data_IF_873162954668
#
_entry.id   IF_873162954668
#
_cell.length_a   1.000
_cell.length_b   1.000
_cell.length_c   1.000
_cell.angle_alpha   90.00
_cell.angle_beta   90.00
_cell.angle_gamma   90.00
#
_symmetry.space_group_name_H-M   'P 1'
#
loop_
_entity.id
_entity.type
_entity.pdbx_description
1 polymer ?
#
# COMPACT_ATOMS: atom_id res chain seq x y z
N UNK A 1 29.33 3.65 20.32
CA UNK A 1 29.80 2.74 22.09
C UNK A 1 29.02 2.69 22.94
N UNK A 2 28.33 3.83 23.20
CA UNK A 2 26.98 3.43 24.20
C UNK A 2 25.82 2.69 24.11
N UNK A 3 25.32 2.26 23.08
CA UNK A 3 24.28 1.17 22.27
C UNK A 3 24.99 0.14 22.87
N UNK A 4 26.07 -0.10 22.43
CA UNK A 4 26.53 -1.35 22.97
C UNK A 4 26.71 -2.24 24.02
N UNK A 5 26.71 -1.13 24.88
CA UNK A 5 26.69 -1.31 26.69
C UNK A 5 25.56 -1.89 26.76
N UNK A 6 24.56 -1.34 26.27
CA UNK A 6 23.09 -1.72 27.18
C UNK A 6 22.71 -2.59 26.60
N UNK A 7 23.07 -2.96 25.28
CA UNK A 7 22.58 -4.22 24.74
C UNK A 7 22.59 -5.39 25.42
N UNK A 8 24.26 -5.01 25.95
CA UNK A 8 24.83 -5.93 26.63
C UNK A 8 24.04 -6.60 28.59
N UNK A 9 24.41 -5.33 28.89
CA UNK A 9 23.81 -4.63 30.22
C UNK A 9 22.84 -5.23 30.66
N UNK A 10 21.75 -5.49 29.94
CA UNK A 10 20.35 -6.09 30.44
C UNK A 10 20.82 -7.21 31.21
N UNK A 11 20.13 -6.94 33.23
CA UNK A 11 20.24 -7.89 33.93
C UNK A 11 18.96 -8.74 33.35
N UNK A 12 19.20 -10.37 33.67
CA UNK A 12 18.48 -11.29 33.44
C UNK A 12 16.86 -11.71 33.16
N UNK A 13 16.30 -10.50 34.27
CA UNK A 13 14.87 -10.20 34.51
C UNK A 13 14.03 -9.48 33.10
N UNK A 14 14.80 -8.88 32.21
CA UNK A 14 13.74 -8.32 31.40
C UNK A 14 13.92 -8.90 29.64
N UNK A 15 12.65 -9.69 28.96
CA UNK A 15 12.73 -10.54 27.75
C UNK A 15 12.55 -9.07 26.71
N UNK A 16 13.47 -8.22 26.39
CA UNK A 16 13.66 -7.26 25.38
C UNK A 16 14.14 -8.21 24.29
N UNK A 17 13.06 -8.19 23.03
CA UNK A 17 13.18 -8.22 21.18
C UNK A 17 14.13 -6.78 20.97
N UNK A 18 14.96 -7.16 20.25
CA UNK A 18 15.40 -5.62 19.27
C UNK A 18 15.41 -5.85 17.94
N UNK A 19 14.37 -4.81 16.92
CA UNK A 19 14.45 -5.23 15.43
C UNK A 19 15.63 -4.08 14.75
N UNK A 20 16.06 -4.23 13.75
CA UNK A 20 17.14 -3.41 13.24
C UNK A 20 16.45 -3.51 11.48
N UNK A 21 16.70 -2.34 11.37
CA UNK A 21 16.46 -2.52 9.25
C UNK A 21 17.33 -1.17 8.72
N UNK A 22 18.30 -2.46 7.92
CA UNK A 22 19.25 -1.42 7.23
C UNK A 22 19.13 -2.07 5.71
N UNK A 23 19.36 -0.56 4.87
CA UNK A 23 19.64 -1.07 3.50
C UNK A 23 20.88 -1.42 2.79
N UNK A 24 21.59 -0.85 3.83
CA UNK A 24 23.05 -1.45 4.00
C UNK A 24 24.08 -2.13 5.18
N UNK A 25 23.59 -3.49 4.93
CA UNK A 25 24.25 -4.60 6.06
C UNK A 25 25.60 -4.62 6.50
N UNK A 26 26.49 -3.86 4.75
CA UNK A 26 28.08 -4.17 4.78
C UNK A 26 29.14 -3.24 5.25
N UNK A 27 28.23 -2.05 5.83
CA UNK A 27 28.16 -1.31 6.43
C UNK A 27 28.12 -1.09 8.00
N UNK A 28 27.46 -2.00 8.71
CA UNK A 28 27.27 -1.85 10.14
C UNK A 28 28.35 -2.79 10.64
N UNK A 29 28.66 -2.36 11.90
CA UNK A 29 29.85 -2.84 12.51
C UNK A 29 30.11 -4.59 12.66
N UNK A 30 30.94 -4.92 12.52
CA UNK A 30 31.31 -6.42 13.13
C UNK A 30 31.22 -6.75 14.24
N UNK A 31 31.13 -6.24 15.23
CA UNK A 31 30.84 -6.20 16.70
C UNK A 31 29.35 -6.53 16.91
N UNK A 32 28.38 -5.90 16.27
CA UNK A 32 27.39 -6.19 16.46
C UNK A 32 26.26 -7.78 15.95
N UNK A 33 27.32 -8.21 15.19
CA UNK A 33 26.57 -9.37 14.07
C UNK A 33 27.19 -10.73 14.93
N UNK A 34 28.09 -10.26 16.28
CA UNK A 34 28.83 -11.39 17.34
C UNK A 34 27.10 -12.64 17.61
N UNK A 35 27.28 -13.40 17.71
CA UNK A 35 26.05 -14.14 18.65
C UNK A 35 25.91 -13.34 20.15
N UNK A 36 24.38 -13.87 20.06
CA UNK A 36 24.44 -12.74 21.85
C UNK A 36 23.43 -11.12 21.30
N UNK A 37 23.98 -10.67 20.31
CA UNK A 37 23.05 -9.58 19.48
C UNK A 37 22.10 -9.51 18.87
N UNK A 38 22.86 -9.40 17.34
CA UNK A 38 21.86 -9.59 16.05
C UNK A 38 22.06 -10.75 15.71
N UNK A 39 21.56 -11.52 16.73
CA UNK A 39 21.32 -13.15 15.90
C UNK A 39 21.38 -13.92 14.65
N UNK A 40 19.71 -13.20 14.23
CA UNK A 40 18.93 -13.52 13.26
C UNK A 40 18.79 -12.25 12.10
N UNK A 41 19.06 -12.55 10.89
CA UNK A 41 19.70 -12.00 9.85
C UNK A 41 18.09 -12.17 8.42
N UNK A 42 17.52 -11.31 8.43
CA UNK A 42 16.40 -11.72 7.21
C UNK A 42 16.90 -10.76 6.12
N UNK A 43 16.87 -11.08 4.92
CA UNK A 43 17.26 -10.67 4.00
C UNK A 43 15.90 -10.39 3.48
N UNK A 44 15.64 -8.97 2.15
CA UNK A 44 14.33 -9.05 1.29
C UNK A 44 15.03 -8.74 0.13
N UNK A 45 14.92 -9.52 -0.72
CA UNK A 45 15.06 -9.91 -1.78
C UNK A 45 13.69 -8.81 -2.82
N UNK A 46 14.37 -8.39 -3.85
CA UNK A 46 13.26 -8.50 -5.05
C UNK A 46 12.34 -9.76 -5.37
N UNK A 47 11.13 -8.91 -5.78
CA UNK A 47 10.07 -9.70 -6.06
C UNK A 47 10.19 -10.79 -7.28
N UNK A 48 9.93 -11.84 -6.90
CA UNK A 48 9.90 -13.11 -7.90
C UNK A 48 8.60 -13.10 -8.35
N UNK A 49 8.07 -13.79 -10.15
CA UNK A 49 6.71 -13.63 -10.27
C UNK A 49 5.85 -14.34 -9.22
N UNK A 50 6.09 -15.04 -8.60
CA UNK A 50 5.40 -16.06 -7.74
C UNK A 50 4.92 -15.25 -6.22
N UNK A 51 5.57 -14.34 -6.10
CA UNK A 51 5.83 -13.01 -4.78
C UNK A 51 5.14 -11.82 -5.39
N UNK A 52 5.07 -11.48 -6.62
CA UNK A 52 4.29 -10.33 -7.02
C UNK A 52 3.22 -10.26 -7.03
N UNK A 53 2.21 -11.45 -6.79
CA UNK A 53 0.96 -11.57 -7.29
C UNK A 53 0.61 -11.19 -6.01
N UNK A 54 0.75 -11.88 -4.56
CA UNK A 54 0.09 -11.84 -3.44
C UNK A 54 0.30 -10.72 -3.22
N UNK A 55 1.38 -9.51 -3.45
CA UNK A 55 1.88 -8.26 -3.78
C UNK A 55 0.62 -7.31 -4.07
N UNK A 56 0.17 -7.64 -5.55
CA UNK A 56 -0.20 -6.91 -6.32
C UNK A 56 -2.00 -7.05 -5.71
N UNK A 57 -2.19 -8.40 -5.16
CA UNK A 57 -3.85 -8.75 -4.80
C UNK A 57 -4.01 -7.64 -3.49
N UNK A 58 -3.05 -7.92 -2.25
CA UNK A 58 -2.76 -6.66 -1.25
C UNK A 58 -3.02 -5.70 -1.59
N UNK A 59 -1.86 -5.09 -2.31
CA UNK A 59 -2.37 -3.25 -3.18
C UNK A 59 -3.37 -3.03 -3.38
N UNK A 60 -4.11 -4.03 -4.86
CA UNK A 60 -5.59 -3.43 -5.11
C UNK A 60 -6.86 -4.13 -4.17
N UNK A 61 -6.24 -4.84 -3.05
CA UNK A 61 -7.65 -5.31 -2.64
C UNK A 61 -9.10 -4.08 -1.84
N UNK A 62 -8.01 -2.89 -1.45
CA UNK A 62 -8.90 -1.86 -1.70
C UNK A 62 -9.38 -0.73 -2.43
N UNK A 63 -9.13 -1.98 -3.94
CA UNK A 63 -9.84 -0.58 -5.17
C UNK A 63 -10.16 -1.47 -5.76
N UNK A 64 -11.59 -0.64 -6.27
CA UNK A 64 -12.62 -1.13 -7.53
C UNK A 64 -11.35 -1.24 -9.15
N UNK A 65 -11.20 -2.57 -8.86
CA UNK A 65 -11.05 -3.03 -10.26
C UNK A 65 -11.97 -3.26 -11.15
N UNK A 66 -11.68 -2.51 -12.28
CA UNK A 66 -12.94 -2.75 -13.32
C UNK A 66 -12.62 -4.49 -13.54
N UNK A 67 -13.83 -4.55 -14.48
CA UNK A 67 -13.83 -6.31 -14.95
C UNK A 67 -12.58 -6.71 -16.17
N UNK A 68 -11.98 -5.78 -16.72
CA UNK A 68 -11.18 -5.70 -17.95
C UNK A 68 -10.14 -5.75 -17.13
N UNK A 69 -9.41 -5.81 -15.92
CA UNK A 69 -8.50 -5.70 -15.69
C UNK A 69 -8.03 -7.13 -15.07
N UNK A 70 -6.92 -7.92 -15.43
CA UNK A 70 -6.01 -8.74 -15.04
C UNK A 70 -4.64 -8.88 -14.52
N UNK A 71 -4.74 -8.93 -13.20
CA UNK A 71 -3.35 -8.94 -12.53
C UNK A 71 -2.11 -9.38 -12.85
N UNK A 72 -2.65 -10.67 -13.87
CA UNK A 72 -1.49 -11.92 -14.48
C UNK A 72 -0.93 -11.02 -15.22
N UNK A 73 -1.02 -9.98 -16.11
CA UNK A 73 -0.61 -9.47 -16.68
C UNK A 73 0.34 -8.52 -16.41
N UNK A 74 0.41 -8.05 -14.95
CA UNK A 74 1.72 -7.46 -14.36
C UNK A 74 2.10 -8.29 -13.96
N UNK A 75 2.21 -9.46 -13.09
CA UNK A 75 2.76 -10.14 -12.35
C UNK A 75 3.64 -11.01 -13.19
N UNK A 76 3.28 -11.43 -14.79
CA UNK A 76 4.14 -11.81 -15.81
C UNK A 76 5.10 -10.88 -15.80
N UNK A 77 5.05 -9.67 -16.16
CA UNK A 77 6.52 -8.70 -16.37
C UNK A 77 7.42 -9.46 -15.63
N UNK A 78 8.77 -9.21 -16.76
CA UNK A 78 10.11 -9.59 -16.56
C UNK A 78 10.79 -8.99 -15.71
N UNK A 79 10.32 -7.64 -15.63
CA UNK A 79 10.94 -6.71 -14.53
C UNK A 79 11.29 -6.91 -12.90
N UNK A 80 12.65 -6.91 -12.56
CA UNK A 80 12.35 -6.93 -10.63
C UNK A 80 11.70 -5.65 -10.41
N UNK A 81 10.89 -5.44 -9.23
CA UNK A 81 10.41 -4.54 -8.54
C UNK A 81 10.25 -4.97 -7.57
N UNK A 82 10.06 -3.84 -6.49
CA UNK A 82 9.75 -4.05 -5.38
C UNK A 82 8.66 -3.65 -5.10
N UNK A 83 7.75 -3.98 -3.55
CA UNK A 83 6.74 -4.00 -3.47
C UNK A 83 6.29 -2.55 -3.05
N UNK A 84 7.61 -1.96 -2.63
CA UNK A 84 7.11 -0.23 -2.68
C UNK A 84 6.38 0.03 -3.64
N UNK A 85 7.65 0.08 -4.94
CA UNK A 85 7.17 0.38 -6.50
C UNK A 85 5.65 -0.03 -6.57
N UNK A 86 5.31 -1.61 -6.56
CA UNK A 86 4.23 -1.84 -6.76
C UNK A 86 2.68 -1.01 -6.20
N UNK A 87 3.04 -0.71 -5.03
CA UNK A 87 2.12 0.00 -4.15
C UNK A 87 1.76 1.68 -4.61
N UNK A 88 2.68 2.06 -5.02
CA UNK A 88 2.93 3.02 -5.60
C UNK A 88 2.19 3.33 -7.18
N UNK A 89 2.71 2.68 -7.83
CA UNK A 89 1.74 2.08 -9.08
C UNK A 89 0.47 2.19 -9.22
N UNK A 90 0.00 1.39 -8.29
CA UNK A 90 -1.27 0.98 -7.95
C UNK A 90 -2.23 2.44 -7.34
N UNK A 91 -1.30 2.59 -6.71
CA UNK A 91 -2.27 4.62 -5.90
C UNK A 91 -1.94 5.07 -6.90
N UNK A 92 -1.25 5.70 -7.55
CA UNK A 92 -0.89 6.30 -8.61
C UNK A 92 -2.44 5.99 -9.66
N UNK A 93 -2.24 4.86 -9.85
CA UNK A 93 -3.93 4.11 -10.43
C UNK A 93 -4.73 4.84 -10.12
N UNK A 94 -5.01 4.82 -8.86
CA UNK A 94 -6.48 5.02 -8.11
C UNK A 94 -6.55 6.49 -8.25
N UNK A 95 -5.49 7.25 -8.00
CA UNK A 95 -5.75 8.73 -7.92
C UNK A 95 -6.67 9.53 -9.54
N UNK A 96 -5.21 8.85 -10.71
CA UNK A 96 -5.76 8.70 -11.69
C UNK A 96 -7.40 8.23 -12.13
N UNK A 97 -7.67 7.06 -11.86
CA UNK A 97 -8.98 6.72 -11.99
C UNK A 97 -9.93 8.07 -10.98
N UNK A 98 -9.66 8.29 -10.18
CA UNK A 98 -10.64 9.19 -9.39
C UNK A 98 -10.74 10.41 -9.77
N UNK A 99 -9.54 10.84 -10.33
CA UNK A 99 -9.90 11.98 -11.33
C UNK A 99 -10.72 12.26 -12.51
N UNK A 100 -10.33 11.43 -13.02
CA UNK A 100 -11.21 11.00 -14.24
C UNK A 100 -12.37 11.39 -14.14
N UNK A 101 -13.29 10.30 -12.98
CA UNK A 101 -14.44 9.81 -12.54
C UNK A 101 -15.07 10.92 -11.82
N UNK A 102 -14.18 11.78 -11.26
CA UNK A 102 -14.96 13.50 -11.02
C UNK A 102 -14.83 14.44 -12.06
N UNK A 103 -13.94 14.30 -12.90
CA UNK A 103 -14.64 14.88 -14.33
C UNK A 103 -15.88 14.63 -14.95
N UNK A 104 -16.05 13.01 -15.00
CA UNK A 104 -16.96 12.24 -15.75
C UNK A 104 -18.22 12.75 -15.19
N UNK A 105 -18.14 13.08 -13.66
CA UNK A 105 -19.61 13.17 -12.55
C UNK A 105 -19.94 14.59 -13.21
N UNK A 106 -18.79 15.49 -13.24
CA UNK A 106 -18.97 16.84 -13.38
C UNK A 106 -19.57 17.80 -15.10
N UNK A 107 -18.91 16.52 -15.59
CA UNK A 107 -19.53 16.62 -17.03
C UNK A 107 -21.00 16.19 -17.18
N UNK A 108 -21.05 14.96 -17.05
CA UNK A 108 -22.72 14.62 -16.97
C UNK A 108 -23.51 15.68 -16.21
N UNK A 109 -23.18 15.67 -14.80
CA UNK A 109 -23.94 16.90 -14.03
C UNK A 109 -24.35 17.77 -15.12
N UNK A 110 -23.20 18.43 -15.86
CA UNK A 110 -23.16 19.87 -16.44
C UNK A 110 -24.44 19.60 -17.96
N UNK A 111 -24.08 18.10 -18.25
CA UNK A 111 -24.65 17.77 -19.87
C UNK A 111 -26.24 17.35 -18.97
N UNK A 112 -26.71 16.47 -18.48
CA UNK A 112 -28.52 16.11 -17.45
C UNK A 112 -28.63 16.92 -17.04
N UNK A 113 -27.96 18.19 -16.03
CA UNK A 113 -28.49 19.14 -15.61
C UNK A 113 -29.86 19.78 -16.10
N UNK A 114 -29.56 20.52 -17.15
CA UNK A 114 -30.66 21.01 -18.28
C UNK A 114 -31.63 19.92 -18.85
N UNK A 115 -31.67 18.95 -18.56
CA UNK A 115 -33.18 17.88 -18.99
C UNK A 115 -33.78 17.31 -17.73
N UNK A 116 -33.05 17.30 -16.91
CA UNK A 116 -34.09 17.06 -15.76
C UNK A 116 -34.80 17.95 -14.97
N UNK A 117 -34.25 19.39 -15.14
CA UNK A 117 -35.17 20.73 -14.88
C UNK A 117 -36.68 20.77 -15.69
N UNK A 118 -36.85 19.78 -16.70
CA UNK A 118 -38.19 19.75 -17.45
C UNK A 118 -39.79 18.47 -16.68
N UNK A 119 -38.69 17.61 -15.84
CA UNK A 119 -40.02 16.32 -15.47
C UNK A 119 -40.03 16.23 -13.73
N UNK A 120 -39.37 17.03 -13.33
CA UNK A 120 -40.08 17.09 -11.49
C UNK A 120 -41.02 18.02 -11.72
N UNK A 121 -41.88 18.32 -11.89
CA UNK A 121 -42.61 18.79 -11.28
C UNK A 121 -43.79 17.08 -10.94
N UNK A 122 -43.92 16.12 -9.95
CA UNK A 122 -45.16 15.58 -9.49
C UNK A 122 -44.01 15.00 -8.09
N UNK A 123 -44.86 15.94 -7.05
CA UNK A 123 -44.58 14.57 -5.64
C UNK A 123 -43.47 13.74 -5.55
N UNK A 124 -43.04 14.25 -3.90
CA UNK A 124 -43.16 13.76 -3.05
C UNK A 124 -42.61 15.11 -1.53
N UNK A 125 -43.60 15.14 -1.26
CA UNK A 125 -43.78 15.96 0.09
C UNK A 125 -42.68 15.03 1.32
N UNK A 126 -41.96 15.41 2.16
CA UNK A 126 -42.08 14.95 3.67
C UNK A 126 -41.25 13.84 3.60
N UNK A 127 -39.79 13.60 4.34
CA UNK A 127 -39.37 14.47 5.73
C UNK A 127 -37.86 14.52 5.30
N UNK A 128 -37.20 15.05 6.06
CA UNK A 128 -36.21 14.64 6.66
C UNK A 128 -35.80 14.24 7.91
N UNK A 129 -35.35 13.05 8.10
CA UNK A 129 -34.88 12.98 9.51
C UNK A 129 -33.37 12.02 10.04
N UNK A 130 -32.76 12.32 10.52
CA UNK A 130 -31.73 12.24 11.46
C UNK A 130 -31.26 10.78 11.40
N UNK A 131 -29.82 10.89 10.76
CA UNK A 131 -28.93 9.87 11.74
C UNK A 131 -27.50 10.46 11.33
#
# INVERSE_FOLDING_TARGET
MELLTQMDGFGQTVNVNVIMTTNRADTLDPALLRPGRLDRKIEFPLLDRRQKRPVFQVCTAKMNLGDEVDLEDYVSHPDKISAAEIATICQEAGIHAARKMLYFRRTLRRVIGPMLRSQILISTSTSYDEC
#
